data_IF_271985505071
#
_entry.id   IF_271985505071
#
_cell.length_a   1.000
_cell.length_b   1.000
_cell.length_c   1.000
_cell.angle_alpha   90.00
_cell.angle_beta   90.00
_cell.angle_gamma   90.00
#
_symmetry.space_group_name_H-M   'P 1'
#
loop_
_entity.id
_entity.type
_entity.pdbx_description
1 polymer ?
#
# COMPACT_ATOMS: atom_id res chain seq x y z
N UNK A 1 -32.58 -30.94 -6.93
CA UNK A 1 -31.80 -30.42 -7.59
C UNK A 1 -30.25 -30.75 -6.50
N UNK A 2 -29.75 -31.60 -7.03
CA UNK A 2 -28.27 -31.78 -6.29
C UNK A 2 -27.62 -30.82 -5.40
N UNK A 3 -27.30 -30.36 -4.80
CA UNK A 3 -26.47 -29.50 -4.08
C UNK A 3 -24.92 -29.84 -4.57
N UNK A 4 -24.47 -28.96 -5.44
CA UNK A 4 -23.22 -28.77 -5.65
C UNK A 4 -21.93 -29.06 -4.60
N UNK A 5 -21.52 -29.73 -4.59
CA UNK A 5 -20.61 -29.80 -3.38
C UNK A 5 -19.42 -28.89 -4.12
N UNK A 6 -18.95 -27.58 -3.33
CA UNK A 6 -17.94 -26.96 -3.93
C UNK A 6 -16.54 -27.18 -3.04
N UNK A 7 -15.61 -27.27 -3.31
CA UNK A 7 -14.45 -27.08 -2.20
C UNK A 7 -13.74 -25.69 -2.77
N UNK A 8 -13.52 -24.94 -1.65
CA UNK A 8 -12.70 -23.74 -1.31
C UNK A 8 -11.67 -24.17 -0.57
N UNK A 9 -10.26 -23.52 -1.28
CA UNK A 9 -9.05 -23.54 -0.31
C UNK A 9 -8.95 -22.50 0.52
N UNK A 10 -8.56 -22.87 1.59
CA UNK A 10 -8.13 -22.05 3.03
C UNK A 10 -6.85 -21.77 3.06
N UNK A 11 -6.48 -20.55 3.15
CA UNK A 11 -5.11 -20.14 3.02
C UNK A 11 -5.08 -19.36 4.37
N UNK A 12 -3.81 -19.64 5.17
CA UNK A 12 -3.72 -18.88 7.18
C UNK A 12 -2.49 -17.75 6.40
N UNK A 13 -1.89 -17.00 7.03
CA UNK A 13 -0.95 -15.61 6.92
C UNK A 13 0.15 -16.52 6.91
N UNK A 14 0.60 -17.94 7.34
CA UNK A 14 1.84 -18.70 7.21
C UNK A 14 1.94 -19.04 5.76
N UNK A 15 0.75 -19.82 5.25
CA UNK A 15 0.41 -20.06 3.78
C UNK A 15 0.51 -18.69 3.01
N UNK A 16 0.08 -17.78 3.17
CA UNK A 16 0.69 -16.55 2.34
C UNK A 16 1.64 -15.77 1.99
N UNK A 17 2.22 -16.21 3.41
CA UNK A 17 4.00 -15.75 3.31
C UNK A 17 4.71 -17.04 3.03
N UNK A 18 4.17 -17.96 2.53
CA UNK A 18 4.71 -18.90 1.77
C UNK A 18 4.67 -19.23 0.24
N UNK A 19 3.81 -18.63 -0.22
CA UNK A 19 3.13 -18.94 -1.36
C UNK A 19 3.47 -17.75 -2.15
N UNK A 20 3.90 -15.77 -1.41
CA UNK A 20 4.19 -14.84 -2.27
C UNK A 20 5.26 -14.44 -1.17
N UNK A 21 6.54 -13.78 -2.78
CA UNK A 21 7.58 -12.83 -2.69
C UNK A 21 6.97 -11.83 -2.77
N UNK A 22 8.50 -10.66 -2.56
CA UNK A 22 8.29 -9.49 -2.75
C UNK A 22 8.32 -9.01 -4.30
N UNK A 23 9.10 -9.68 -4.74
CA UNK A 23 9.01 -9.53 -6.34
C UNK A 23 7.22 -9.90 -7.01
N UNK A 24 6.70 -11.19 -6.51
CA UNK A 24 5.43 -11.21 -7.03
C UNK A 24 4.27 -9.86 -6.45
N UNK A 25 4.79 -9.45 -5.33
CA UNK A 25 3.74 -8.31 -4.96
C UNK A 25 4.45 -7.57 -6.01
N UNK A 26 5.26 -6.89 -6.26
CA UNK A 26 5.59 -5.59 -7.27
C UNK A 26 4.62 -5.96 -7.92
N UNK A 27 5.13 -6.58 -9.21
CA UNK A 27 4.63 -7.25 -10.41
C UNK A 27 3.33 -7.51 -10.37
N UNK A 28 2.77 -8.00 -9.53
CA UNK A 28 1.00 -7.92 -9.28
C UNK A 28 0.50 -6.47 -9.01
N UNK A 29 1.16 -5.51 -8.30
CA UNK A 29 0.90 -4.07 -8.34
C UNK A 29 0.96 -3.35 -9.28
N UNK A 30 1.95 -3.81 -10.28
CA UNK A 30 2.18 -3.08 -11.62
C UNK A 30 1.07 -3.22 -12.73
N UNK A 31 0.92 -4.77 -12.55
CA UNK A 31 -0.64 -5.08 -13.71
C UNK A 31 -1.51 -4.90 -13.08
N UNK A 32 -2.01 -4.46 -11.48
CA UNK A 32 -3.54 -4.01 -11.34
C UNK A 32 -3.10 -2.30 -11.69
N UNK A 33 -2.16 -1.58 -11.85
CA UNK A 33 -2.30 -0.44 -12.10
C UNK A 33 -2.34 -0.14 -13.56
N UNK A 34 -1.70 -1.43 -14.22
CA UNK A 34 -2.06 -1.26 -15.80
C UNK A 34 -3.26 -1.27 -16.32
N UNK A 35 -4.05 -2.83 -15.36
CA UNK A 35 -5.17 -2.95 -15.56
C UNK A 35 -6.30 -2.18 -15.54
N UNK A 36 -5.72 -1.37 -14.21
CA UNK A 36 -6.77 -0.27 -13.94
C UNK A 36 -7.00 1.00 -15.01
N UNK A 37 -5.61 1.91 -15.37
CA UNK A 37 -5.58 2.40 -16.55
C UNK A 37 -6.32 2.04 -17.60
N UNK A 38 -6.43 0.73 -18.24
CA UNK A 38 -7.36 0.29 -19.04
C UNK A 38 -8.77 0.09 -18.93
N UNK A 39 -8.83 0.55 -18.17
CA UNK A 39 -10.60 0.49 -17.87
C UNK A 39 -10.59 -1.01 -17.27
N UNK A 40 -9.69 -1.69 -16.96
CA UNK A 40 -9.92 -3.39 -16.73
C UNK A 40 -10.34 -4.26 -15.65
N UNK A 41 -10.52 -3.29 -14.67
CA UNK A 41 -11.05 -3.92 -13.21
C UNK A 41 -12.36 -2.57 -13.23
N UNK A 42 -13.09 -3.56 -12.24
CA UNK A 42 -14.45 -3.41 -12.27
C UNK A 42 -14.71 -3.31 -10.67
N UNK A 43 -14.03 -1.78 -10.13
CA UNK A 43 -14.67 -1.55 -8.57
C UNK A 43 -15.97 -1.84 -8.26
N UNK A 44 -16.23 -2.51 -7.14
CA UNK A 44 -17.42 -2.03 -6.30
C UNK A 44 -17.62 -0.74 -5.16
N UNK A 45 -18.53 -0.59 -5.04
CA UNK A 45 -18.36 0.93 -4.15
C UNK A 45 -17.85 -0.41 -2.69
N UNK A 46 -17.06 0.78 -1.72
CA UNK A 46 -16.42 0.12 -0.19
C UNK A 46 -17.67 0.37 0.39
N UNK A 47 -18.05 -0.47 0.82
CA UNK A 47 -19.26 -0.49 2.13
C UNK A 47 -18.92 -0.51 3.40
N UNK A 48 -19.03 0.58 4.11
CA UNK A 48 -18.44 0.74 5.50
C UNK A 48 -19.68 0.57 6.79
N UNK A 49 -19.38 -0.31 7.11
CA UNK A 49 -20.12 -0.63 8.82
C UNK A 49 -19.68 -0.04 10.14
N UNK A 50 -20.28 0.63 10.66
CA UNK A 50 -19.75 0.93 11.83
C UNK A 50 -20.21 -0.58 12.92
N UNK A 51 -18.54 -0.13 13.97
CA UNK A 51 -18.38 -1.63 14.68
C UNK A 51 -19.53 -1.43 16.14
N UNK A 52 -19.73 0.00 16.30
CA UNK A 52 -20.44 1.14 17.23
C UNK A 52 -20.79 1.99 16.98
N UNK A 53 -21.58 2.54 17.80
CA UNK A 53 -22.47 3.63 18.05
C UNK A 53 -21.77 5.31 17.66
N UNK A 54 -20.48 5.05 18.31
CA UNK A 54 -19.56 6.07 18.13
C UNK A 54 -18.90 6.06 16.55
N UNK A 55 -19.08 5.21 15.83
CA UNK A 55 -18.20 5.24 14.78
C UNK A 55 -17.33 5.39 14.13
N UNK A 56 -16.33 5.93 15.07
CA UNK A 56 -15.01 5.63 15.00
C UNK A 56 -14.31 4.18 15.07
N UNK A 57 -14.71 2.58 15.30
CA UNK A 57 -14.32 1.55 14.80
C UNK A 57 -15.17 1.22 13.86
N UNK A 58 -14.74 0.58 12.79
CA UNK A 58 -15.72 -0.20 11.35
C UNK A 58 -14.97 -1.33 11.27
N UNK A 59 -15.66 -1.61 10.30
CA UNK A 59 -15.89 -2.66 9.12
C UNK A 59 -15.42 -2.09 7.78
N UNK A 60 -14.87 -2.77 6.69
CA UNK A 60 -14.74 -1.91 5.33
C UNK A 60 -14.78 -3.43 4.32
N UNK A 61 -16.37 -4.10 4.05
CA UNK A 61 -15.72 -4.75 2.61
C UNK A 61 -15.30 -3.71 1.63
N UNK A 62 -14.21 -4.29 0.56
CA UNK A 62 -13.57 -3.84 -0.84
C UNK A 62 -13.63 -4.77 -1.79
N UNK A 63 -15.11 -5.12 -2.50
CA UNK A 63 -15.27 -5.55 -3.37
C UNK A 63 -14.69 -5.50 -5.07
N UNK A 64 -14.36 -6.22 -5.55
CA UNK A 64 -13.67 -5.84 -6.99
C UNK A 64 -13.75 -7.23 -8.08
N UNK A 65 -13.87 -6.94 -9.25
CA UNK A 65 -13.68 -7.77 -10.35
C UNK A 65 -12.65 -7.69 -11.03
N UNK A 66 -11.86 -8.40 -11.14
CA UNK A 66 -10.77 -8.70 -11.85
C UNK A 66 -10.79 -9.14 -13.66
N UNK A 67 -11.47 -8.97 -14.61
CA UNK A 67 -11.91 -9.62 -15.56
C UNK A 67 -10.73 -10.21 -16.37
N UNK A 68 -9.23 -9.88 -16.43
CA UNK A 68 -7.88 -10.51 -17.06
C UNK A 68 -7.68 -11.42 -16.28
N UNK A 69 -8.36 -11.30 -14.94
CA UNK A 69 -7.87 -12.52 -14.33
C UNK A 69 -9.58 -13.57 -14.25
N UNK A 70 -10.54 -13.18 -14.65
CA UNK A 70 -11.14 -14.52 -14.52
C UNK A 70 -11.76 -14.06 -13.17
N UNK A 71 -11.37 -13.36 -12.14
CA UNK A 71 -12.09 -13.89 -10.49
C UNK A 71 -12.59 -12.37 -10.02
N UNK A 72 -13.48 -12.34 -9.24
CA UNK A 72 -14.66 -11.58 -8.62
C UNK A 72 -14.22 -11.84 -6.80
N UNK A 73 -13.45 -10.78 -6.29
CA UNK A 73 -13.73 -11.06 -4.78
C UNK A 73 -13.57 -9.74 -3.78
N UNK A 74 -13.28 -10.34 -2.84
CA UNK A 74 -13.61 -8.94 -1.33
C UNK A 74 -12.88 -9.53 -0.74
N UNK A 75 -12.11 -7.85 -0.42
CA UNK A 75 -11.44 -7.62 1.37
C UNK A 75 -12.27 -7.59 2.20
N UNK A 76 -12.03 -8.12 3.35
CA UNK A 76 -12.62 -7.67 4.61
C UNK A 76 -12.13 -7.15 5.43
N UNK A 77 -11.71 -6.07 5.91
CA UNK A 77 -10.68 -5.46 6.74
C UNK A 77 -11.36 -4.48 8.09
N UNK A 78 -10.91 -4.22 8.86
CA UNK A 78 -11.17 -3.75 10.30
C UNK A 78 -10.45 -2.71 10.38
N UNK A 79 -10.87 -1.40 10.83
CA UNK A 79 -9.72 -0.45 11.49
C UNK A 79 -10.64 0.11 12.92
N UNK A 80 -9.99 0.23 14.02
CA UNK A 80 -10.24 0.30 15.50
C UNK A 80 -9.28 1.41 16.10
N UNK A 81 -9.70 2.14 16.66
CA UNK A 81 -8.84 3.43 17.39
C UNK A 81 -8.46 3.46 18.27
N UNK A 82 -8.91 1.97 18.92
CA UNK A 82 -8.51 2.10 20.45
C UNK A 82 -8.48 -0.17 20.04
N UNK A 83 -7.42 -0.44 19.74
CA UNK A 83 -7.92 -1.73 19.91
C UNK A 83 -7.55 -2.51 20.70
N UNK A 84 -8.33 -3.81 20.98
CA UNK A 84 -8.18 -4.43 22.49
C UNK A 84 -6.26 -4.95 22.15
N UNK A 85 -5.61 -5.73 23.21
CA UNK A 85 -4.30 -6.03 23.43
C UNK A 85 -4.40 -7.41 22.29
N UNK A 86 -3.15 -7.49 21.58
CA UNK A 86 -2.83 -8.38 20.79
C UNK A 86 -3.58 -8.08 19.41
N UNK A 87 -4.37 -7.06 19.35
CA UNK A 87 -5.13 -6.49 17.65
C UNK A 87 -4.18 -5.43 17.25
N UNK A 88 -3.54 -5.20 16.09
CA UNK A 88 -3.62 -3.69 15.30
C UNK A 88 -4.47 -2.99 15.81
N UNK A 89 -4.43 -1.40 14.82
CA UNK A 89 -5.36 -0.57 14.72
C UNK A 89 -5.72 -1.05 13.31
N UNK A 90 -5.16 -1.73 12.60
CA UNK A 90 -6.10 -2.24 11.32
C UNK A 90 -5.59 -3.48 10.70
N UNK A 91 -6.64 -4.05 10.80
CA UNK A 91 -6.25 -5.76 10.33
C UNK A 91 -7.04 -6.01 9.18
N UNK A 92 -6.61 -6.75 8.28
CA UNK A 92 -7.15 -7.51 7.62
C UNK A 92 -7.74 -8.66 8.17
N UNK A 93 -8.92 -8.68 8.00
CA UNK A 93 -9.55 -10.08 8.43
C UNK A 93 -9.84 -11.08 7.32
N UNK A 94 -10.09 -11.19 6.49
CA UNK A 94 -10.52 -12.29 5.52
C UNK A 94 -10.23 -11.42 3.72
N UNK A 95 -9.98 -12.14 3.17
CA UNK A 95 -10.07 -12.12 1.25
C UNK A 95 -11.30 -13.74 0.69
N UNK A 96 -12.15 -12.92 0.20
CA UNK A 96 -12.89 -13.97 -0.28
C UNK A 96 -12.28 -13.83 -2.13
N UNK A 97 -12.60 -14.90 -2.55
CA UNK A 97 -12.41 -15.05 -3.92
C UNK A 97 -13.13 -16.15 -4.83
N UNK A 98 -13.98 -16.13 -6.19
CA UNK A 98 -14.83 -16.60 -6.60
C UNK A 98 -14.17 -16.50 -8.22
N UNK A 99 -14.75 -17.45 -8.99
CA UNK A 99 -14.56 -17.74 -10.76
C UNK A 99 -15.61 -16.45 -10.83
N UNK A 100 -15.03 -15.92 -11.50
CA UNK A 100 -15.98 -14.49 -12.21
C UNK A 100 -17.35 -15.15 -13.29
N UNK A 101 -16.73 -16.09 -14.19
CA UNK A 101 -17.88 -16.70 -14.62
C UNK A 101 -18.76 -17.80 -14.32
N UNK A 102 -18.55 -18.26 -13.23
CA UNK A 102 -19.19 -19.43 -12.28
C UNK A 102 -19.82 -19.33 -11.44
N UNK A 103 -19.56 -18.26 -10.79
CA UNK A 103 -19.50 -18.10 -9.24
C UNK A 103 -18.83 -19.12 -8.78
N UNK A 104 -18.21 -20.06 -8.66
CA UNK A 104 -17.41 -20.65 -8.04
C UNK A 104 -16.81 -20.23 -6.74
N UNK A 105 -16.39 -21.33 -5.92
CA UNK A 105 -15.50 -20.44 -4.60
C UNK A 105 -14.62 -20.50 -4.78
N UNK A 106 -13.44 -20.43 -4.95
CA UNK A 106 -12.33 -20.46 -5.08
C UNK A 106 -11.39 -20.25 -3.37
N UNK A 107 -11.47 -19.31 -2.95
CA UNK A 107 -10.25 -19.22 -2.12
C UNK A 107 -11.12 -18.26 -0.75
N UNK A 108 -10.47 -18.73 0.61
CA UNK A 108 -11.17 -17.76 1.48
C UNK A 108 -9.14 -17.74 1.95
N UNK A 109 -8.62 -16.66 2.30
CA UNK A 109 -7.48 -16.30 2.70
C UNK A 109 -7.60 -14.93 3.56
N UNK A 110 -6.62 -15.50 5.03
CA UNK A 110 -5.98 -14.77 5.96
C UNK A 110 -5.79 -13.12 5.29
N UNK A 111 -5.79 -11.81 5.23
CA UNK A 111 -5.89 -11.05 4.50
C UNK A 111 -4.71 -9.99 5.23
N UNK A 112 -4.05 -9.97 6.27
CA UNK A 112 -3.30 -9.53 6.87
C UNK A 112 -1.85 -8.97 6.20
N UNK A 113 -1.60 -10.50 5.86
CA UNK A 113 -0.33 -10.53 5.08
C UNK A 113 -0.02 -9.49 3.81
N UNK A 114 -1.60 -10.01 3.08
CA UNK A 114 -1.52 -9.84 1.58
C UNK A 114 -1.16 -8.00 2.07
N UNK A 115 -2.58 -7.45 2.89
CA UNK A 115 -2.30 -5.96 2.65
C UNK A 115 -1.33 -5.41 2.99
N UNK A 116 -0.78 -6.23 4.40
CA UNK A 116 0.69 -5.36 4.36
C UNK A 116 1.99 -5.33 3.87
N UNK A 117 2.11 -6.34 2.60
CA UNK A 117 2.35 -6.77 1.69
C UNK A 117 2.28 -5.91 0.38
N UNK A 118 1.52 -5.63 -0.55
CA UNK A 118 0.78 -4.54 -0.99
C UNK A 118 0.92 -3.65 -0.87
N UNK A 119 0.64 -2.94 0.44
CA UNK A 119 0.92 -1.21 0.38
C UNK A 119 2.17 -1.03 0.08
N UNK A 120 2.91 -0.61 1.21
CA UNK A 120 4.31 -0.44 1.25
C UNK A 120 5.40 -1.29 0.50
N UNK A 121 5.37 -2.48 0.75
CA UNK A 121 6.03 -3.65 -0.20
C UNK A 121 5.78 -3.83 -1.51
N UNK A 122 4.41 -3.12 -2.50
CA UNK A 122 3.89 -3.71 -3.47
C UNK A 122 3.97 -2.10 -4.41
N UNK A 123 2.66 -1.88 -4.28
CA UNK A 123 2.47 -0.22 -4.81
C UNK A 123 2.83 1.17 -5.03
N UNK A 124 3.44 0.98 -3.47
CA UNK A 124 4.76 2.32 -3.22
C UNK A 124 6.01 2.20 -4.18
N UNK A 125 6.34 0.43 -3.88
CA UNK A 125 7.56 0.21 -4.70
C UNK A 125 7.12 0.38 -5.93
N UNK A 126 6.40 0.08 -6.48
CA UNK A 126 5.81 0.37 -8.20
C UNK A 126 5.69 1.88 -8.48
N UNK A 127 4.66 2.49 -7.67
CA UNK A 127 5.30 4.30 -7.86
C UNK A 127 6.63 4.44 -7.92
N UNK A 128 7.62 4.52 -6.71
CA UNK A 128 8.83 4.14 -7.26
C UNK A 128 9.57 4.08 -7.86
N UNK A 129 9.17 3.22 -8.29
CA UNK A 129 10.52 2.76 -9.86
C UNK A 129 10.13 3.96 -11.18
N UNK A 130 8.94 4.45 -10.77
CA UNK A 130 8.32 5.47 -11.88
C UNK A 130 8.50 6.76 -11.75
N UNK A 131 8.82 7.32 -10.67
CA UNK A 131 8.74 8.61 -9.81
C UNK A 131 10.16 8.88 -9.09
N UNK A 132 11.20 7.97 -8.32
CA UNK A 132 12.36 8.41 -8.18
C UNK A 132 12.84 8.70 -9.52
N UNK A 133 14.18 9.45 -8.56
CA UNK A 133 15.61 9.00 -9.33
C UNK A 133 16.19 7.58 -9.76
N UNK A 134 16.96 8.02 -11.49
CA UNK A 134 17.04 6.45 -11.76
C UNK A 134 17.83 5.47 -10.99
N UNK A 135 18.90 5.91 -10.11
CA UNK A 135 19.56 5.33 -8.80
C UNK A 135 19.38 6.02 -7.72
N UNK A 136 18.13 5.79 -6.47
CA UNK A 136 18.22 6.37 -5.64
C UNK A 136 19.19 5.23 -4.38
N UNK A 137 19.69 6.02 -3.72
CA UNK A 137 21.27 5.97 -2.96
C UNK A 137 20.62 5.91 -1.46
N UNK A 138 19.89 7.13 -1.11
CA UNK A 138 19.27 6.73 0.55
C UNK A 138 17.50 7.40 0.20
N UNK A 139 16.91 6.33 1.44
CA UNK A 139 15.58 6.36 1.64
C UNK A 139 15.38 6.59 3.13
N UNK A 140 14.08 7.36 3.37
CA UNK A 140 14.30 7.03 4.63
C UNK A 140 12.62 6.41 4.49
N UNK A 141 12.24 5.94 6.08
CA UNK A 141 11.13 5.31 6.40
C UNK A 141 10.68 6.04 7.34
N UNK A 142 9.31 6.67 7.88
CA UNK A 142 8.98 7.73 8.73
C UNK A 142 8.02 5.97 9.28
N UNK A 143 8.25 5.68 10.26
CA UNK A 143 7.29 4.82 11.10
C UNK A 143 7.61 3.24 10.60
N UNK A 144 8.15 2.69 11.51
CA UNK A 144 8.90 1.85 11.30
C UNK A 144 7.90 -0.30 11.64
N UNK A 145 6.65 0.02 11.94
CA UNK A 145 5.54 -0.76 11.56
C UNK A 145 5.81 -1.60 10.73
N UNK A 146 4.71 -2.48 10.75
CA UNK A 146 4.38 -3.48 9.38
C UNK A 146 4.03 -2.92 7.93
N UNK A 147 4.01 -1.70 8.08
CA UNK A 147 4.42 -1.52 6.61
C UNK A 147 5.36 -0.95 6.45
N UNK A 148 5.88 -0.23 6.98
CA UNK A 148 7.70 0.19 7.47
C UNK A 148 8.81 -0.71 7.06
N UNK A 149 8.82 -2.31 7.90
CA UNK A 149 9.03 -3.31 7.35
C UNK A 149 8.59 -3.75 5.76
N UNK A 150 7.61 -3.88 5.76
CA UNK A 150 7.14 -4.87 4.31
C UNK A 150 7.82 -3.83 3.10
N UNK A 151 7.77 -2.15 3.43
CA UNK A 151 8.61 -1.39 2.43
C UNK A 151 10.11 -1.40 2.37
N UNK A 152 10.62 -1.90 3.23
CA UNK A 152 12.30 -1.60 3.12
C UNK A 152 12.63 -3.30 2.68
N UNK A 153 11.88 -4.44 2.89
CA UNK A 153 11.77 -5.55 2.14
C UNK A 153 11.62 -5.26 0.47
N UNK A 154 10.49 -4.73 0.31
CA UNK A 154 10.04 -4.25 -1.28
C UNK A 154 11.52 -3.30 -2.40
N UNK A 155 11.32 -2.36 -1.26
CA UNK A 155 12.91 -1.26 -1.96
C UNK A 155 13.57 -2.23 -1.96
N UNK A 156 14.37 -2.57 -0.84
CA UNK A 156 15.54 -3.76 -0.97
C UNK A 156 15.89 -4.47 -2.14
N UNK A 157 14.47 -5.43 -2.65
CA UNK A 157 13.81 -5.99 -3.74
C UNK A 157 14.06 -5.33 -5.05
N UNK A 158 14.03 -4.19 -5.00
CA UNK A 158 13.62 -3.26 -6.70
C UNK A 158 14.89 -2.55 -6.54
N UNK A 159 15.43 -1.58 -5.62
CA UNK A 159 16.20 -0.75 -6.07
C UNK A 159 17.70 -1.23 -5.15
N UNK A 160 18.57 -2.26 -5.80
CA UNK A 160 19.71 -2.34 -5.72
C UNK A 160 20.49 -1.33 -5.65
N UNK A 161 20.04 0.06 -5.54
CA UNK A 161 21.11 1.06 -5.74
C UNK A 161 21.21 1.65 -4.30
N UNK A 162 20.45 1.47 -3.51
CA UNK A 162 20.15 1.81 -2.05
C UNK A 162 21.16 1.33 -1.27
N UNK A 163 21.91 2.49 -0.57
CA UNK A 163 22.95 2.31 0.14
C UNK A 163 23.02 2.48 1.41
N UNK A 164 21.81 3.74 1.86
CA UNK A 164 21.57 3.60 3.09
C UNK A 164 20.17 3.70 3.39
N UNK A 165 19.41 3.25 4.63
CA UNK A 165 18.04 3.68 5.14
C UNK A 165 18.14 4.15 5.71
N UNK A 166 17.19 5.26 6.42
CA UNK A 166 16.99 6.08 7.79
C UNK A 166 15.94 5.63 8.09
N UNK A 167 15.68 4.94 9.66
CA UNK A 167 14.67 4.45 10.52
C UNK A 167 14.16 5.90 10.89
N UNK A 168 13.32 6.31 10.75
CA UNK A 168 12.30 7.23 11.80
C UNK A 168 11.19 5.98 12.64
N UNK A 169 11.18 6.52 13.94
CA UNK A 169 10.06 6.18 14.65
C UNK A 169 9.84 6.47 15.84
N UNK A 170 8.94 6.30 16.88
CA UNK A 170 8.80 6.49 17.98
C UNK A 170 9.37 5.46 18.85
N UNK A 171 8.97 3.95 18.22
CA UNK A 171 9.70 2.75 18.48
C UNK A 171 11.34 2.63 18.09
N UNK A 172 11.90 2.89 19.34
CA UNK A 172 13.43 2.41 18.77
C UNK A 172 13.61 0.70 18.73
N UNK A 173 12.95 0.10 19.61
CA UNK A 173 12.53 -1.56 18.82
C UNK A 173 12.28 -1.84 17.84
N UNK A 174 10.88 -1.12 17.03
CA UNK A 174 10.80 -1.89 15.91
C UNK A 174 11.94 -0.83 14.87
N UNK A 175 12.37 0.12 15.45
CA UNK A 175 13.50 0.51 14.31
C UNK A 175 14.57 -0.63 14.10
N UNK A 176 15.25 -1.29 15.11
CA UNK A 176 16.36 -2.14 15.39
C UNK A 176 16.06 -3.72 15.14
N UNK A 177 14.88 -3.69 15.15
CA UNK A 177 13.93 -5.13 14.25
C UNK A 177 14.42 -5.04 13.24
N UNK A 178 14.27 -3.77 12.04
CA UNK A 178 14.13 -3.83 10.99
C UNK A 178 15.71 -3.81 10.89
N UNK A 179 16.77 -3.19 11.17
CA UNK A 179 18.21 -3.34 10.90
C UNK A 179 18.28 -4.27 11.26
N UNK A 180 18.45 -5.16 12.44
CA UNK A 180 18.80 -6.29 12.31
C UNK A 180 18.46 -7.51 11.36
N UNK A 181 17.26 -7.84 10.74
CA UNK A 181 16.82 -8.15 9.64
C UNK A 181 17.40 -8.03 8.39
N UNK A 182 17.68 -6.77 8.00
CA UNK A 182 18.45 -6.49 6.75
C UNK A 182 19.47 -6.23 7.01
N UNK A 183 20.27 -5.86 7.73
CA UNK A 183 21.63 -5.35 8.15
C UNK A 183 22.81 -5.58 7.02
N UNK A 184 22.73 -6.95 6.45
CA UNK A 184 23.48 -7.83 5.41
C UNK A 184 23.19 -7.13 3.99
N UNK A 185 22.51 -6.15 3.49
CA UNK A 185 21.63 -5.57 2.80
C UNK A 185 21.96 -3.89 2.16
N UNK A 186 22.41 -3.30 3.28
CA UNK A 186 22.43 -2.18 3.25
C UNK A 186 22.85 -1.48 4.70
N UNK A 187 23.35 0.13 4.26
CA UNK A 187 23.71 0.39 5.51
C UNK A 187 22.49 0.91 6.58
N UNK A 188 21.99 1.17 7.68
CA UNK A 188 20.74 1.29 8.24
C UNK A 188 21.70 2.61 9.49
N UNK A 189 20.69 3.85 9.49
CA UNK A 189 20.83 4.72 10.56
C UNK A 189 19.03 4.72 10.91
N UNK A 190 19.50 4.60 12.47
CA UNK A 190 18.43 4.85 13.16
C UNK A 190 18.55 6.76 13.51
N UNK A 191 16.71 7.27 13.22
CA UNK A 191 16.95 8.74 13.64
C UNK A 191 15.86 8.88 14.60
N UNK A 192 15.97 9.84 15.70
CA UNK A 192 15.23 10.22 16.53
C UNK A 192 14.76 11.64 15.78
N UNK A 193 14.98 12.45 15.29
CA UNK A 193 14.11 13.50 14.55
C UNK A 193 14.12 13.34 13.30
N UNK A 194 13.06 13.40 12.57
CA UNK A 194 12.55 13.19 11.39
C UNK A 194 12.84 14.26 10.63
N UNK A 195 13.56 15.23 10.54
CA UNK A 195 14.10 16.19 9.74
C UNK A 195 15.03 15.49 9.40
N UNK A 196 16.20 15.48 10.38
CA UNK A 196 17.38 14.69 9.74
C UNK A 196 17.38 13.15 9.12
N UNK A 197 16.42 12.99 9.49
CA UNK A 197 15.89 11.25 8.64
C UNK A 197 15.73 11.62 6.74
N UNK A 198 14.88 12.64 6.95
CA UNK A 198 14.29 13.22 5.25
C UNK A 198 15.33 14.17 4.52
N UNK A 199 15.86 14.86 5.22
CA UNK A 199 16.79 16.23 4.26
C UNK A 199 17.74 14.66 3.62
N UNK A 200 18.14 15.04 2.11
CA UNK A 200 18.95 14.57 1.70
C UNK A 200 18.57 13.12 1.25
N UNK A 201 17.30 12.47 1.51
CA UNK A 201 16.41 11.51 1.29
C UNK A 201 15.95 11.36 -0.32
N UNK A 202 15.96 10.41 -1.68
CA UNK A 202 15.91 10.60 -2.52
C UNK A 202 14.23 9.91 -2.73
N UNK A 203 14.10 8.95 -1.67
CA UNK A 203 12.83 8.26 -1.51
C UNK A 203 12.57 8.45 0.32
N UNK A 204 10.82 9.17 0.10
CA UNK A 204 10.85 9.24 2.05
C UNK A 204 9.52 8.43 1.63
N UNK A 205 9.22 7.46 2.51
CA UNK A 205 8.78 6.64 2.42
C UNK A 205 7.65 6.98 3.95
N UNK A 206 6.23 7.37 3.60
CA UNK A 206 5.58 7.47 5.07
C UNK A 206 4.36 6.49 5.29
N UNK A 207 4.88 6.04 6.43
CA UNK A 207 4.45 4.54 6.60
C UNK A 207 3.57 4.70 8.05
N UNK A 208 3.31 5.60 8.53
CA UNK A 208 2.99 5.89 10.01
C UNK A 208 1.53 6.20 10.60
N UNK A 209 0.77 6.25 10.99
CA UNK A 209 -0.20 6.14 12.21
C UNK A 209 -0.15 7.65 12.74
N UNK A 210 0.37 8.63 12.88
CA UNK A 210 0.51 9.98 13.64
C UNK A 210 -0.66 10.56 13.26
N UNK A 211 -1.01 11.20 14.22
CA UNK A 211 -1.39 12.65 13.94
C UNK A 211 -0.63 13.99 14.30
N UNK A 212 0.73 13.92 14.36
CA UNK A 212 1.53 14.69 14.06
C UNK A 212 2.53 14.92 13.03
N UNK A 213 2.70 16.15 12.54
CA UNK A 213 3.41 16.16 10.95
C UNK A 213 4.90 16.22 11.19
N UNK A 214 5.50 14.78 10.18
CA UNK A 214 6.74 13.92 10.78
C UNK A 214 7.53 14.33 9.57
N UNK A 215 6.34 15.26 8.31
CA UNK A 215 7.22 15.32 7.35
C UNK A 215 6.87 16.82 7.14
N UNK A 216 8.11 17.53 6.81
CA UNK A 216 7.37 19.24 6.01
C UNK A 216 7.83 19.86 4.68
N UNK A 217 7.30 20.21 4.39
CA UNK A 217 7.57 21.17 2.80
C UNK A 217 9.32 21.41 2.49
N UNK A 218 9.54 22.34 3.91
CA UNK A 218 11.14 23.06 3.94
C UNK A 218 11.99 21.93 3.85
N UNK A 219 11.42 20.67 4.59
CA UNK A 219 12.64 19.38 4.05
C UNK A 219 12.84 18.44 3.06
N UNK A 220 11.82 18.80 2.10
CA UNK A 220 12.10 18.26 1.16
C UNK A 220 13.36 18.55 -0.30
N UNK A 221 14.35 18.12 -0.69
CA UNK A 221 14.97 18.51 -1.45
C UNK A 221 14.75 18.15 -2.90
N UNK A 222 15.56 18.60 -3.86
CA UNK A 222 15.71 18.20 -5.04
C UNK A 222 15.40 17.51 -5.33
N UNK A 223 15.00 16.57 -5.98
CA UNK A 223 15.03 15.05 -6.30
C UNK A 223 13.96 14.00 -5.40
N UNK A 224 14.10 14.71 -4.48
CA UNK A 224 13.01 13.70 -3.34
C UNK A 224 11.73 13.30 -3.65
N UNK A 225 11.25 11.88 -3.80
CA UNK A 225 10.06 11.31 -3.92
C UNK A 225 9.43 11.03 -2.68
N UNK A 226 8.50 11.65 -1.95
CA UNK A 226 7.02 11.41 -1.08
C UNK A 226 6.34 10.16 -1.34
N UNK A 227 6.48 8.81 -0.56
CA UNK A 227 5.10 8.27 -1.34
C UNK A 227 4.59 7.84 0.70
N UNK A 228 3.59 8.54 0.55
CA UNK A 228 2.24 8.99 1.23
C UNK A 228 1.47 7.80 1.28
N UNK A 229 1.39 6.65 2.23
CA UNK A 229 0.16 5.93 2.77
C UNK A 229 -1.02 5.88 3.30
N UNK A 230 -0.76 6.94 3.79
CA UNK A 230 -1.91 7.43 4.66
C UNK A 230 -2.93 8.99 4.39
N UNK A 231 -3.87 8.94 5.06
CA UNK A 231 -4.33 10.46 4.80
C UNK A 231 -3.49 12.04 4.93
N UNK A 232 -2.44 12.09 4.70
CA UNK A 232 -2.04 13.22 5.48
C UNK A 232 -1.83 13.69 6.94
N UNK A 233 -2.25 13.06 7.37
CA UNK A 233 -2.44 13.75 8.66
C UNK A 233 -0.88 13.22 9.68
N UNK A 234 0.21 12.97 8.81
CA UNK A 234 1.10 12.81 9.19
C UNK A 234 2.52 13.86 8.42
N UNK A 235 1.54 14.21 7.62
CA UNK A 235 2.70 15.21 6.69
C UNK A 235 2.07 16.96 6.54
N UNK A 236 2.74 17.77 6.09
CA UNK A 236 2.48 19.21 5.97
C UNK A 236 1.90 19.43 4.93
N UNK A 237 0.30 20.02 4.86
CA UNK A 237 -0.06 20.18 3.73
C UNK A 237 0.27 20.98 2.79
N UNK A 238 1.39 21.78 3.47
CA UNK A 238 2.47 22.73 2.41
C UNK A 238 3.06 21.81 1.24
N UNK A 239 3.37 20.80 2.04
CA UNK A 239 4.34 19.82 0.51
C UNK A 239 3.38 19.56 -0.54
N UNK A 240 1.80 19.29 -0.17
CA UNK A 240 1.47 19.46 -1.14
C UNK A 240 1.19 20.48 -2.49
N UNK A 241 1.39 21.60 -1.42
CA UNK A 241 1.72 22.69 -2.51
C UNK A 241 3.42 23.27 -2.80
N UNK A 242 4.03 22.87 -2.33
CA UNK A 242 5.56 22.72 -2.92
C UNK A 242 6.10 21.81 -3.82
N UNK A 243 4.94 20.58 -3.60
CA UNK A 243 5.85 19.75 -4.50
C UNK A 243 5.40 20.34 -6.20
N UNK A 244 6.49 19.84 -6.73
CA UNK A 244 6.87 20.05 -8.68
C UNK A 244 5.45 19.38 -9.28
N UNK A 245 4.98 17.77 -8.52
CA UNK A 245 3.61 17.41 -8.81
C UNK A 245 3.11 16.24 -7.70
N UNK A 246 2.48 16.26 -8.25
CA UNK A 246 1.48 15.83 -7.09
C UNK A 246 0.74 14.50 -7.69
N UNK A 247 0.82 13.21 -7.64
CA UNK A 247 0.73 12.01 -8.48
C UNK A 247 -0.44 11.26 -7.38
N UNK A 248 -1.50 10.68 -7.88
CA UNK A 248 -2.02 9.29 -7.28
C UNK A 248 -1.89 8.30 -7.75
N UNK A 249 -2.36 7.27 -6.73
CA UNK A 249 -2.48 6.09 -6.80
C UNK A 249 -3.42 5.95 -8.06
N UNK A 250 -4.60 6.00 -7.77
CA UNK A 250 -5.72 5.63 -8.73
C UNK A 250 -6.78 7.08 -8.65
N UNK A 251 -6.76 7.99 -9.44
CA UNK A 251 -7.50 9.37 -9.24
C UNK A 251 -9.32 8.93 -8.96
N UNK A 252 -9.87 7.99 -9.39
CA UNK A 252 -11.18 7.53 -9.14
C UNK A 252 -11.41 7.27 -7.67
N UNK A 253 -10.69 6.69 -7.05
CA UNK A 253 -10.64 6.34 -5.61
C UNK A 253 -9.88 7.36 -4.58
N UNK A 254 -8.53 7.64 -5.11
CA UNK A 254 -7.97 8.55 -3.78
C UNK A 254 -8.98 10.06 -4.15
N UNK A 255 -9.31 10.50 -4.75
CA UNK A 255 -9.99 11.86 -5.23
C UNK A 255 -11.32 11.74 -3.98
N UNK A 256 -12.48 10.35 -4.04
CA UNK A 256 -13.07 10.45 -3.29
C UNK A 256 -12.87 10.08 -1.78
N UNK A 257 -11.44 10.17 -1.07
CA UNK A 257 -11.63 10.09 -0.23
C UNK A 257 -10.52 10.86 0.34
N UNK A 258 -9.49 11.40 -0.15
CA UNK A 258 -8.73 12.47 0.19
C UNK A 258 -9.20 14.01 -0.06
N UNK A 259 -10.15 14.29 -0.71
CA UNK A 259 -11.22 15.24 -1.25
C UNK A 259 -12.75 15.32 -0.46
N UNK A 260 -12.93 14.17 0.13
CA UNK A 260 -14.54 14.07 -0.05
C UNK A 260 -15.10 14.58 1.53
N UNK A 261 -14.17 14.32 2.10
CA UNK A 261 -14.28 15.68 3.49
C UNK A 261 -14.10 16.85 3.73
N UNK A 262 -14.77 17.72 3.89
CA UNK A 262 -14.55 19.50 3.58
C UNK A 262 -13.78 19.68 4.71
N UNK A 263 -14.13 18.66 5.73
CA UNK A 263 -13.31 18.56 7.37
C UNK A 263 -12.20 17.63 7.41
N UNK A 264 -11.51 16.58 6.10
CA UNK A 264 -10.25 16.13 6.16
C UNK A 264 -9.33 17.22 5.88
N UNK A 265 -8.92 17.80 6.84
CA UNK A 265 -8.26 19.26 6.67
C UNK A 265 -7.01 18.37 7.21
N UNK A 266 -6.47 17.86 6.78
CA UNK A 266 -4.98 17.91 7.05
C UNK A 266 -4.31 19.36 8.04
N UNK A 267 -4.37 18.87 9.53
CA UNK A 267 -3.59 20.20 10.12
C UNK A 267 -4.49 20.98 10.01
N UNK A 268 -5.84 21.35 9.79
CA UNK A 268 -6.85 22.42 9.93
C UNK A 268 -6.92 23.03 8.37
N UNK A 269 -6.15 22.70 6.56
CA UNK A 269 -5.78 23.22 6.23
C UNK A 269 -6.55 22.11 5.21
N UNK A 270 -7.06 22.91 4.01
CA UNK A 270 -7.96 22.03 2.66
C UNK A 270 -7.03 22.13 1.45
N UNK A 271 -6.41 20.33 1.11
CA UNK A 271 -6.06 20.43 0.33
C UNK A 271 -6.53 20.12 -0.74
N UNK A 272 -5.91 21.15 -2.19
CA UNK A 272 -6.14 21.44 -3.31
C UNK A 272 -6.25 20.75 -4.32
N UNK A 273 -7.70 19.94 -4.59
CA UNK A 273 -7.63 18.71 -5.32
C UNK A 273 -6.96 19.21 -7.02
N UNK A 274 -6.71 20.27 -7.57
CA UNK A 274 -5.82 21.22 -8.61
C UNK A 274 -4.46 21.06 -8.97
N UNK A 275 -4.13 20.56 -7.50
CA UNK A 275 -2.75 20.28 -7.78
C UNK A 275 -2.46 19.07 -7.54
N UNK A 276 -3.33 18.11 -8.26
CA UNK A 276 -2.94 16.56 -8.63
C UNK A 276 -2.89 16.99 -10.14
N UNK A 277 -1.50 16.51 -10.52
CA UNK A 277 -1.11 16.56 -11.76
C UNK A 277 -1.50 15.07 -12.74
N UNK A 278 -1.62 13.93 -12.51
CA UNK A 278 -2.23 12.86 -12.76
C UNK A 278 -1.75 11.84 -11.89
N UNK A 279 -2.51 10.36 -12.50
CA UNK A 279 -2.16 9.11 -11.49
C UNK A 279 -1.23 8.28 -11.81
N UNK A 280 -0.86 7.30 -11.60
CA UNK A 280 0.07 6.31 -11.85
C UNK A 280 -0.58 5.65 -12.83
N UNK A 281 -1.43 5.09 -12.92
CA UNK A 281 -2.84 4.58 -14.06
C UNK A 281 -2.32 5.16 -15.13
N UNK A 282 -2.13 6.40 -15.77
CA UNK A 282 -2.11 7.33 -16.43
C UNK A 282 -0.34 6.63 -17.12
N UNK A 283 0.41 6.73 -15.71
CA UNK A 283 2.02 6.86 -15.96
C UNK A 283 2.29 5.34 -16.52
N UNK A 284 1.33 4.66 -15.72
CA UNK A 284 1.98 3.29 -16.33
C UNK A 284 1.55 2.62 -17.63
N UNK A 285 0.28 3.93 -18.30
CA UNK A 285 -0.42 2.76 -19.28
C UNK A 285 0.43 3.87 -20.70
N UNK A 286 1.72 4.49 -20.69
CA UNK A 286 1.91 5.75 -21.15
C UNK A 286 1.29 7.34 -21.69
N UNK A 287 0.24 7.17 -21.12
CA UNK A 287 -0.72 8.55 -21.02
C UNK A 287 0.09 9.57 -20.41
N UNK A 288 1.18 9.22 -19.43
CA UNK A 288 1.48 10.48 -18.66
C UNK A 288 2.97 9.85 -18.60
N UNK A 289 4.54 11.32 -18.57
CA UNK A 289 5.11 10.64 -17.62
C UNK A 289 5.63 10.44 -16.16
N UNK A 290 6.44 9.63 -16.07
CA UNK A 290 6.60 9.86 -14.51
C UNK A 290 7.78 10.52 -14.38
N UNK A 291 8.75 10.86 -13.42
CA UNK A 291 9.80 11.73 -13.26
C UNK A 291 10.21 12.14 -14.43
N UNK A 292 10.43 13.11 -14.58
CA UNK A 292 10.96 14.56 -16.22
C UNK A 292 12.17 14.91 -15.93
N UNK A 293 12.81 14.81 -14.62
CA UNK A 293 14.21 15.32 -14.31
C UNK A 293 14.21 15.20 -13.13
N UNK A 294 15.85 15.12 -12.81
CA UNK A 294 16.35 14.65 -11.15
C UNK A 294 16.21 15.80 -10.55
N UNK A 295 15.89 17.05 -10.54
CA UNK A 295 15.10 17.79 -9.40
C UNK A 295 13.95 17.71 -9.14
N UNK A 296 13.24 17.70 -9.80
CA UNK A 296 11.83 17.32 -9.09
C UNK A 296 11.65 16.64 -8.03
N UNK A 297 10.68 17.52 -6.94
CA UNK A 297 9.91 16.82 -5.94
C UNK A 297 8.62 16.47 -6.52
N UNK A 298 8.44 15.37 -6.32
CA UNK A 298 7.63 14.61 -6.52
C UNK A 298 6.55 13.72 -4.95
N UNK A 299 5.37 13.95 -5.14
CA UNK A 299 4.85 13.50 -4.11
C UNK A 299 3.80 12.30 -4.72
N UNK A 300 3.89 11.37 -3.98
CA UNK A 300 2.92 10.00 -4.48
C UNK A 300 1.68 10.26 -2.84
N UNK A 301 0.52 9.87 -3.74
CA UNK A 301 -0.60 9.88 -2.66
C UNK A 301 -1.21 8.52 -2.80
N UNK A 302 -1.49 7.28 -2.32
CA UNK A 302 -2.46 6.14 -2.64
C UNK A 302 -3.12 5.61 -1.13
N UNK A 303 -4.35 5.41 -1.31
CA UNK A 303 -5.33 4.77 -0.12
C UNK A 303 -5.49 3.55 -0.05
N UNK A 304 -4.81 2.86 -1.17
CA UNK A 304 -4.92 1.82 -1.75
C UNK A 304 -6.08 0.87 -2.04
N UNK A 305 -6.82 -0.03 -2.65
CA UNK A 305 -7.88 -0.55 -3.50
C UNK A 305 -7.87 -1.85 -3.44
N UNK A 306 -9.14 -2.69 -3.27
CA UNK A 306 -9.48 -3.67 -3.39
C UNK A 306 -8.35 -4.53 -4.40
N UNK A 307 -8.83 -4.23 -5.50
CA UNK A 307 -8.11 -4.85 -6.95
C UNK A 307 -6.50 -5.50 -6.80
N UNK A 308 -5.77 -5.06 -5.80
CA UNK A 308 -4.44 -5.00 -4.87
C UNK A 308 -4.45 -6.56 -4.39
N UNK A 309 -5.36 -6.57 -3.23
CA UNK A 309 -5.76 -7.43 -2.53
C UNK A 309 -5.94 -8.82 -3.01
N UNK A 310 -6.87 -8.36 -4.26
CA UNK A 310 -7.67 -9.56 -4.88
C UNK A 310 -6.60 -10.41 -6.05
N UNK A 311 -5.83 -9.21 -6.47
CA UNK A 311 -4.67 -9.62 -7.12
C UNK A 311 -4.08 -10.68 -7.12
N UNK A 312 -3.50 -9.86 -6.21
CA UNK A 312 -2.21 -11.10 -4.93
C UNK A 312 -2.78 -12.26 -4.22
N UNK A 313 -3.78 -12.11 -3.77
CA UNK A 313 -4.75 -13.26 -3.29
C UNK A 313 -5.31 -14.43 -4.57
N UNK A 314 -5.40 -14.05 -5.67
CA UNK A 314 -5.28 -14.98 -6.77
C UNK A 314 -4.01 -15.33 -7.32
N UNK A 315 -2.66 -15.08 -7.00
CA UNK A 315 -1.87 -15.11 -7.26
C UNK A 315 -0.66 -16.63 -6.27
N UNK A 316 -1.27 -15.71 -5.03
CA UNK A 316 -1.05 -16.62 -3.53
C UNK A 316 -2.10 -18.27 -4.30
N UNK A 317 -3.25 -18.08 -4.48
CA UNK A 317 -3.78 -19.18 -4.76
C UNK A 317 -3.35 -20.07 -5.82
N UNK A 318 -3.57 -19.57 -7.03
CA UNK A 318 -2.41 -20.15 -8.30
C UNK A 318 -1.17 -21.26 -7.38
N UNK A 319 -0.52 -20.81 -6.85
CA UNK A 319 0.71 -20.83 -6.32
C UNK A 319 0.60 -22.11 -5.41
N UNK A 320 -0.75 -21.70 -4.22
CA UNK A 320 -0.70 -22.89 -3.22
C UNK A 320 -1.19 -23.94 -3.79
N UNK A 321 -2.51 -23.94 -4.90
CA UNK A 321 -2.81 -25.49 -5.76
C UNK A 321 -1.54 -25.95 -6.32
N UNK A 322 -0.14 -24.92 -6.82
CA UNK A 322 0.83 -25.85 -7.47
C UNK A 322 1.62 -26.62 -6.51
N UNK A 323 1.41 -25.73 -5.59
CA UNK A 323 2.76 -26.42 -4.77
C UNK A 323 2.04 -27.37 -3.32
N UNK A 324 0.61 -27.56 -3.25
CA UNK A 324 0.26 -28.17 -2.39
C UNK A 324 -0.40 -28.01 -0.74
N UNK A 325 -0.01 -26.67 -1.33
CA UNK A 325 -0.11 -25.36 -0.20
C UNK A 325 -1.57 -25.22 0.91
N UNK A 326 -2.47 -25.09 2.07
CA UNK A 326 -3.29 -24.57 2.49
C UNK A 326 -4.06 -25.88 2.67
N UNK A 327 -5.38 -25.56 3.18
CA UNK A 327 -6.32 -26.31 3.27
C UNK A 327 -7.82 -26.17 2.48
N UNK A 328 -8.02 -27.58 1.99
CA UNK A 328 -9.45 -27.54 0.78
C UNK A 328 -10.66 -27.71 2.19
N UNK A 329 -11.88 -26.91 1.99
CA UNK A 329 -12.60 -27.18 3.29
C UNK A 329 -14.39 -27.58 1.63
N UNK A 330 -14.72 -27.80 2.13
CA UNK A 330 -16.14 -28.82 1.60
C UNK A 330 -17.22 -27.15 1.64
N UNK A 331 -17.59 -26.50 1.48
CA UNK A 331 -18.93 -26.18 1.58
C UNK A 331 -19.94 -26.55 0.90
#
# INVERSE_FOLDING_TARGET
>A
MGYIQHNVLFLSEEDITATLTPEDVILVSEQVFYMAGGARILPGDNAFLPADTSRRNKFIAMPVTLPDLGVSGMKWISTFRAPQPGFPFSHGNLILLNKSDTAAPLLIAAATGITTMRTAGGHAVVAAKYLSVPRPEVMTVVGCGAQGRSGVRGFLSQFPSLKEIRLCSRSNSSCRSIQEEFKERCTFRICTNPREAVRGSQIVLMASSSHEVLVKADWLEPGTTVLALAAFNDMDPEATEAADRWILGYEQADKKTIFADPAAKSHGRVLNPEKVDCDMTRIITGKAMGRQNEKEVILYSHLGMGAFDIACAHMAYLRAVEKGIGQWLGL
#
